data_IF_809877752667
#
_entry.id   IF_809877752667
#
_cell.length_a   1.000
_cell.length_b   1.000
_cell.length_c   1.000
_cell.angle_alpha   90.00
_cell.angle_beta   90.00
_cell.angle_gamma   90.00
#
_symmetry.space_group_name_H-M   'P 1'
#
loop_
_entity.id
_entity.type
_entity.pdbx_description
1 polymer ?
#
# COMPACT_ATOMS: atom_id res chain seq x y z
N UNK A 1 11.75 -34.33 -5.41
CA UNK A 1 11.02 -32.91 -5.31
C UNK A 1 11.25 -31.55 -4.97
N UNK A 2 11.12 -31.15 -5.57
CA UNK A 2 11.32 -29.39 -4.89
C UNK A 2 10.40 -28.87 -4.80
N UNK A 3 10.50 -27.79 -4.22
CA UNK A 3 9.77 -26.72 -3.50
C UNK A 3 8.80 -26.10 -4.31
N UNK A 4 7.47 -25.58 -4.23
CA UNK A 4 7.00 -24.34 -4.65
C UNK A 4 7.01 -23.38 -3.60
N UNK A 5 7.03 -22.54 -4.18
CA UNK A 5 6.97 -21.36 -3.21
C UNK A 5 5.69 -19.84 -3.33
N UNK A 6 5.13 -19.97 -2.93
CA UNK A 6 4.12 -18.77 -2.38
C UNK A 6 4.08 -17.81 -1.41
N UNK A 7 2.78 -16.63 -1.23
CA UNK A 7 3.00 -15.69 -0.32
C UNK A 7 1.62 -16.26 0.42
N UNK A 8 1.34 -16.21 1.71
CA UNK A 8 0.47 -16.98 2.22
C UNK A 8 -0.94 -15.81 2.22
N UNK A 9 -0.65 -14.65 1.75
CA UNK A 9 -1.32 -13.86 1.10
C UNK A 9 -1.55 -13.44 -0.43
N UNK A 10 -2.34 -13.80 -1.60
CA UNK A 10 -1.59 -13.21 -2.65
C UNK A 10 -2.72 -11.55 -2.76
N UNK A 11 -3.43 -11.01 -2.23
CA UNK A 11 -3.50 -9.21 -1.65
C UNK A 11 -3.58 -9.45 -0.60
N UNK A 12 -2.67 -8.45 0.07
CA UNK A 12 -2.62 -7.85 1.15
C UNK A 12 -3.42 -6.23 1.63
N UNK A 13 -3.97 -6.06 2.84
CA UNK A 13 -4.52 -5.00 3.11
C UNK A 13 -3.73 -4.06 4.27
N UNK A 14 -3.35 -3.15 3.99
CA UNK A 14 -2.93 -2.49 4.94
C UNK A 14 -4.23 -1.21 4.99
N UNK A 15 -4.19 -0.37 6.23
CA UNK A 15 -4.80 1.02 6.76
C UNK A 15 -3.91 1.85 7.16
N UNK A 16 -4.38 3.12 6.38
CA UNK A 16 -3.74 4.74 6.67
C UNK A 16 -4.17 4.53 8.39
N UNK A 17 -3.41 5.82 8.85
CA UNK A 17 -3.64 6.34 10.25
C UNK A 17 -2.58 7.48 10.56
N UNK A 18 -2.82 8.44 10.98
CA UNK A 18 -1.97 9.16 11.16
C UNK A 18 -0.94 8.95 12.74
N UNK A 19 -0.75 8.12 13.14
CA UNK A 19 0.19 8.13 14.02
C UNK A 19 1.68 7.24 13.42
N UNK A 20 2.53 7.95 13.88
CA UNK A 20 4.18 8.55 13.64
C UNK A 20 4.90 7.00 13.82
N UNK A 21 4.66 6.48 15.33
CA UNK A 21 4.85 5.31 15.79
C UNK A 21 4.45 4.64 15.82
N UNK A 22 3.17 4.35 15.83
CA UNK A 22 2.09 3.30 16.76
C UNK A 22 1.34 2.14 15.46
N UNK A 23 1.36 1.23 15.91
CA UNK A 23 0.61 0.45 14.30
C UNK A 23 -0.13 -0.77 15.18
N UNK A 24 -0.13 -1.82 14.24
CA UNK A 24 -1.10 -2.95 14.50
C UNK A 24 -1.03 -4.00 13.29
N UNK A 25 -0.49 -4.95 13.70
CA UNK A 25 -1.12 -5.91 12.66
C UNK A 25 -2.49 -6.48 12.10
N UNK A 26 -2.51 -6.45 10.39
CA UNK A 26 -3.75 -6.82 10.69
C UNK A 26 -4.48 -8.33 10.69
N UNK A 27 -5.77 -9.03 10.88
CA UNK A 27 -6.57 -9.80 11.66
C UNK A 27 -6.27 -10.31 10.95
N UNK A 28 -5.77 -11.85 11.33
CA UNK A 28 -5.67 -13.58 10.97
C UNK A 28 -7.26 -13.69 10.55
N UNK A 29 -8.14 -13.58 10.67
CA UNK A 29 -9.50 -14.12 10.14
C UNK A 29 -10.54 -13.24 9.54
N UNK A 30 -11.40 -13.45 8.92
CA UNK A 30 -12.84 -12.49 8.44
C UNK A 30 -13.46 -12.39 10.25
N UNK A 31 -13.86 -10.96 9.86
CA UNK A 31 -14.33 -10.39 10.96
C UNK A 31 -13.51 -10.44 12.33
N UNK A 32 -12.28 -10.81 12.25
CA UNK A 32 -11.05 -10.33 13.88
C UNK A 32 -10.93 -8.97 13.87
N UNK A 33 -10.53 -8.62 15.13
CA UNK A 33 -9.87 -7.91 15.76
C UNK A 33 -8.39 -7.77 14.79
N UNK A 34 -7.64 -6.80 15.15
CA UNK A 34 -6.47 -6.58 14.89
C UNK A 34 -5.29 -7.19 15.94
N UNK A 35 -4.05 -7.64 15.55
CA UNK A 35 -2.45 -8.26 16.29
C UNK A 35 -2.07 -7.12 16.79
N UNK A 36 -2.55 -7.16 18.26
CA UNK A 36 -1.07 -6.30 19.19
C UNK A 36 0.42 -6.96 18.24
N UNK A 37 1.36 -6.21 18.41
CA UNK A 37 2.80 -6.19 18.14
C UNK A 37 3.70 -4.87 18.59
N UNK A 38 5.23 -5.66 18.49
CA UNK A 38 6.02 -4.50 18.87
C UNK A 38 6.05 -3.13 17.80
N UNK A 39 7.38 -2.78 18.41
CA UNK A 39 7.61 -1.23 17.23
C UNK A 39 7.93 -2.26 15.93
N UNK A 40 8.53 -3.34 16.03
CA UNK A 40 9.04 -4.14 14.43
C UNK A 40 7.96 -4.84 13.66
N UNK A 41 6.80 -5.17 14.54
CA UNK A 41 6.17 -5.56 14.16
C UNK A 41 5.72 -7.34 14.56
N UNK A 42 6.83 -7.64 15.39
CA UNK A 42 6.65 -9.26 16.75
C UNK A 42 5.02 -9.48 17.33
N UNK A 43 4.28 -10.30 16.72
CA UNK A 43 3.08 -10.48 17.69
C UNK A 43 3.88 -10.58 19.42
N UNK A 44 2.98 -9.58 19.94
CA UNK A 44 3.19 -9.68 21.56
C UNK A 44 2.35 -10.54 22.03
N UNK A 45 1.50 -11.38 21.47
CA UNK A 45 0.70 -12.25 22.69
C UNK A 45 -0.62 -11.73 23.07
N UNK A 46 -0.71 -10.51 23.04
CA UNK A 46 -1.52 -9.94 24.36
C UNK A 46 -3.03 -9.61 23.45
N UNK A 47 -4.34 -9.23 24.22
CA UNK A 47 -5.57 -8.78 23.51
C UNK A 47 -5.02 -7.58 23.15
N UNK A 48 -6.12 -7.52 22.06
CA UNK A 48 -5.73 -6.19 21.13
C UNK A 48 -6.39 -5.12 22.31
N UNK A 49 -6.23 -4.07 22.09
CA UNK A 49 -5.55 -2.63 22.54
C UNK A 49 -6.98 -1.45 22.82
N UNK A 50 -6.12 -0.93 21.58
CA UNK A 50 -6.76 0.40 21.13
C UNK A 50 -6.13 0.65 19.71
N UNK A 51 -7.34 1.14 18.67
CA UNK A 51 -7.39 1.86 17.57
C UNK A 51 -6.20 3.17 17.48
N UNK A 52 -5.89 3.82 18.54
CA UNK A 52 -5.17 4.83 18.78
C UNK A 52 -4.05 5.04 19.55
N UNK A 53 -2.92 5.84 19.11
CA UNK A 53 -1.95 6.11 20.13
C UNK A 53 -2.07 6.87 21.42
N UNK A 54 -1.46 6.94 22.25
CA UNK A 54 -1.38 7.73 23.61
C UNK A 54 -1.61 9.38 23.00
N UNK A 55 -1.87 9.73 21.72
CA UNK A 55 -1.89 11.50 21.29
C UNK A 55 -3.14 11.23 20.73
N UNK A 56 -4.00 10.07 20.75
CA UNK A 56 -5.27 9.73 20.09
C UNK A 56 -5.55 9.86 18.64
N UNK A 57 -3.96 9.96 18.11
CA UNK A 57 -3.96 9.61 16.78
C UNK A 57 -4.27 7.95 16.08
N UNK A 58 -4.88 7.69 15.26
CA UNK A 58 -5.14 6.48 14.88
C UNK A 58 -4.06 5.93 14.04
N UNK A 59 -3.74 4.68 15.21
CA UNK A 59 -2.71 3.66 14.31
C UNK A 59 -2.96 3.07 13.19
N UNK A 60 -1.94 2.90 12.41
CA UNK A 60 -1.89 2.17 11.22
C UNK A 60 -1.79 0.88 11.33
N UNK A 61 -2.57 0.21 10.38
CA UNK A 61 -2.15 -1.47 10.20
C UNK A 61 -1.43 -2.06 8.96
N UNK A 62 -0.82 -3.03 9.55
CA UNK A 62 0.54 -3.13 9.34
C UNK A 62 -0.04 -4.47 8.30
N UNK A 63 0.32 -4.97 6.90
CA UNK A 63 -0.12 -5.78 6.41
C UNK A 63 1.08 -6.74 6.44
N UNK A 64 1.10 -8.11 6.79
CA UNK A 64 1.93 -8.99 7.32
C UNK A 64 1.74 -9.83 5.91
N UNK A 65 3.03 -10.66 5.40
CA UNK A 65 3.31 -11.01 4.17
C UNK A 65 4.07 -12.21 4.54
N UNK A 66 3.94 -13.78 4.35
CA UNK A 66 4.75 -14.38 4.92
C UNK A 66 5.13 -15.67 3.87
N UNK A 67 6.44 -16.37 3.66
CA UNK A 67 6.70 -17.23 2.40
C UNK A 67 6.94 -18.81 3.09
N UNK A 68 5.39 -19.32 1.99
CA UNK A 68 4.94 -20.52 2.22
C UNK A 68 6.08 -21.71 0.95
N UNK A 69 6.59 -22.80 1.42
CA UNK A 69 6.48 -23.35 0.63
C UNK A 69 5.92 -24.87 0.53
N UNK A 70 5.68 -25.62 -0.28
CA UNK A 70 5.07 -26.91 -0.40
C UNK A 70 5.98 -27.64 -1.38
N UNK A 71 5.46 -28.84 -1.52
CA UNK A 71 5.89 -30.43 -2.28
C UNK A 71 4.97 -30.63 -3.04
N UNK A 72 3.63 -30.83 -2.48
CA UNK A 72 2.05 -31.47 -2.96
C UNK A 72 1.43 -30.82 -2.88
N UNK A 73 1.05 -29.25 -2.69
CA UNK A 73 0.06 -28.30 -3.15
C UNK A 73 -1.21 -28.80 -1.84
N UNK A 74 -0.72 -29.58 -0.55
CA UNK A 74 -1.47 -29.60 0.25
C UNK A 74 -1.10 -29.44 1.83
N UNK A 75 0.74 -29.72 1.98
CA UNK A 75 0.93 -29.27 2.89
C UNK A 75 2.03 -28.28 2.83
N UNK A 76 1.90 -27.14 3.95
CA UNK A 76 2.24 -25.63 3.86
C UNK A 76 3.52 -25.86 4.62
N UNK A 77 4.41 -25.51 4.58
CA UNK A 77 5.38 -24.86 5.74
C UNK A 77 5.57 -23.46 5.37
N UNK A 78 6.14 -22.43 6.30
CA UNK A 78 6.65 -21.24 6.45
C UNK A 78 7.80 -21.08 6.35
N UNK A 79 8.27 -20.25 5.66
CA UNK A 79 9.77 -20.27 5.56
C UNK A 79 10.12 -18.80 6.04
N UNK A 80 11.06 -18.69 6.15
CA UNK A 80 12.04 -17.09 7.48
C UNK A 80 13.17 -16.86 7.38
N UNK A 81 13.90 -16.00 7.98
CA UNK A 81 15.72 -16.35 8.32
C UNK A 81 15.97 -17.37 8.86
N UNK A 82 15.15 -18.09 10.04
CA UNK A 82 15.58 -18.69 11.13
C UNK A 82 15.47 -20.19 10.45
N UNK A 83 14.85 -20.22 9.05
CA UNK A 83 14.93 -21.69 8.23
C UNK A 83 16.06 -22.06 7.95
N UNK A 84 16.79 -23.14 8.08
CA UNK A 84 17.87 -23.72 8.04
C UNK A 84 18.65 -23.20 6.46
N UNK A 85 18.15 -23.89 5.67
CA UNK A 85 18.41 -23.75 4.15
C UNK A 85 18.23 -22.34 3.56
N UNK A 86 17.69 -21.04 4.25
CA UNK A 86 17.51 -19.52 3.94
C UNK A 86 18.45 -18.87 3.83
N UNK A 87 19.26 -18.51 2.98
CA UNK A 87 20.48 -17.13 3.32
C UNK A 87 20.08 -15.83 2.76
N UNK A 88 19.36 -15.79 2.68
CA UNK A 88 18.27 -14.20 2.81
C UNK A 88 16.68 -14.44 1.94
N UNK A 89 16.44 -13.20 2.29
CA UNK A 89 14.90 -13.23 2.28
C UNK A 89 14.91 -11.98 1.71
N UNK A 90 14.66 -11.56 0.48
CA UNK A 90 14.62 -10.13 -0.50
C UNK A 90 13.58 -9.66 -0.90
N UNK A 91 12.59 -8.38 -0.19
CA UNK A 91 11.24 -8.42 -0.48
C UNK A 91 11.40 -6.73 -1.62
N UNK A 92 10.27 -7.17 -2.63
CA UNK A 92 10.81 -5.73 -3.16
C UNK A 92 8.96 -5.61 -3.27
N UNK A 93 8.94 -4.48 -3.25
CA UNK A 93 7.16 -3.65 -2.71
C UNK A 93 7.15 -2.53 -3.87
N UNK A 94 6.17 -1.97 -4.94
CA UNK A 94 5.77 -1.08 -5.31
C UNK A 94 4.56 -0.32 -5.55
N UNK A 95 4.54 0.39 -5.02
CA UNK A 95 3.20 1.06 -4.15
C UNK A 95 2.85 2.45 -5.36
N UNK A 96 1.79 2.59 -5.81
CA UNK A 96 1.72 3.82 -6.31
C UNK A 96 0.28 4.21 -6.32
N UNK A 97 -0.06 5.50 -6.68
CA UNK A 97 -1.23 6.11 -6.84
C UNK A 97 -1.58 6.96 -7.99
N UNK A 98 -2.77 6.20 -8.56
CA UNK A 98 -3.30 6.59 -10.13
C UNK A 98 -4.42 7.68 -10.18
N UNK A 99 -5.07 7.72 -8.73
CA UNK A 99 -6.67 8.12 -8.70
C UNK A 99 -6.53 9.60 -9.39
N UNK A 100 -5.85 10.42 -9.42
CA UNK A 100 -5.93 11.53 -9.85
C UNK A 100 -5.61 11.80 -11.69
N UNK A 101 -5.15 10.73 -12.03
CA UNK A 101 -4.63 10.52 -13.66
C UNK A 101 -6.32 9.49 -14.15
N UNK A 102 -6.85 9.13 -13.43
CA UNK A 102 -8.29 7.72 -14.05
C UNK A 102 -9.28 8.85 -13.88
N UNK A 103 -10.28 8.19 -14.89
CA UNK A 103 -11.69 8.46 -15.10
C UNK A 103 -12.24 9.41 -13.90
N UNK A 104 -13.69 9.94 -13.70
CA UNK A 104 -14.50 9.84 -12.65
C UNK A 104 -14.68 8.88 -12.81
N UNK A 105 -15.33 8.99 -11.66
CA UNK A 105 -16.13 7.56 -10.89
C UNK A 105 -17.59 7.70 -11.24
N UNK A 106 -18.38 6.94 -12.08
CA UNK A 106 -19.43 6.99 -12.66
C UNK A 106 -20.23 6.22 -12.51
N UNK A 107 -20.36 5.06 -11.58
CA UNK A 107 -21.15 4.18 -11.15
C UNK A 107 -20.66 3.20 -11.68
N UNK A 108 -21.74 2.41 -12.82
CA UNK A 108 -21.09 1.07 -13.48
C UNK A 108 -20.42 1.69 -15.02
N UNK A 109 -20.65 3.17 -15.03
CA UNK A 109 -19.75 3.23 -16.74
C UNK A 109 -18.18 3.15 -16.43
N UNK A 110 -17.66 2.40 -17.51
CA UNK A 110 -16.28 1.59 -17.69
C UNK A 110 -16.16 0.56 -17.06
N UNK A 111 -17.11 -0.61 -16.61
CA UNK A 111 -17.38 -1.98 -15.82
C UNK A 111 -17.77 -2.97 -17.11
N UNK A 112 -16.54 -3.17 -17.99
CA UNK A 112 -16.79 -4.24 -19.21
C UNK A 112 -17.55 -5.84 -19.01
N UNK A 113 -17.46 -6.00 -17.66
CA UNK A 113 -18.66 -7.11 -17.49
C UNK A 113 -20.28 -7.18 -18.05
N UNK A 114 -20.42 -5.67 -18.40
CA UNK A 114 -21.10 -5.32 -18.58
C UNK A 114 -21.07 -4.88 -20.40
N UNK A 115 -20.13 -5.49 -21.27
CA UNK A 115 -19.56 -5.35 -22.51
C UNK A 115 -18.91 -4.57 -22.81
N UNK A 116 -18.45 -4.08 -24.19
CA UNK A 116 -17.97 -3.37 -24.44
C UNK A 116 -18.24 -2.02 -24.76
N UNK A 117 -19.87 -2.11 -25.31
CA UNK A 117 -20.56 -0.76 -25.22
C UNK A 117 -21.01 0.38 -23.89
N UNK A 118 -19.76 -0.62 -23.06
CA UNK A 118 -20.18 -0.14 -21.33
C UNK A 118 -18.98 0.65 -20.81
N UNK A 119 -17.60 0.62 -22.22
CA UNK A 119 -16.35 0.66 -21.78
C UNK A 119 -16.57 2.39 -21.63
N UNK A 120 -15.43 3.34 -21.00
CA UNK A 120 -15.57 4.14 -21.00
C UNK A 120 -15.09 5.47 -21.76
N UNK A 121 -14.59 5.03 -23.02
CA UNK A 121 -14.98 5.37 -24.14
C UNK A 121 -15.92 5.26 -24.91
N UNK A 122 -16.75 4.56 -24.79
CA UNK A 122 -18.58 4.44 -25.11
C UNK A 122 -19.17 5.42 -24.64
N UNK A 123 -19.32 5.50 -22.87
CA UNK A 123 -19.60 5.95 -22.14
C UNK A 123 -19.73 7.46 -21.91
N UNK A 124 -18.41 7.72 -23.13
CA UNK A 124 -17.65 9.35 -22.64
C UNK A 124 -17.28 9.94 -21.16
N UNK A 125 -16.84 9.01 -20.75
CA UNK A 125 -16.84 9.45 -18.69
C UNK A 125 -15.15 9.96 -18.82
N UNK A 126 -16.00 11.34 -18.64
CA UNK A 126 -14.55 12.28 -18.14
C UNK A 126 -13.44 11.44 -17.71
N UNK A 127 -11.82 12.02 -18.01
CA UNK A 127 -10.56 11.71 -16.94
C UNK A 127 -10.67 13.20 -15.78
N UNK A 128 -10.42 12.80 -14.84
CA UNK A 128 -9.95 13.53 -13.74
C UNK A 128 -8.89 14.55 -14.38
N UNK A 129 -9.11 15.44 -13.82
CA UNK A 129 -8.06 16.55 -14.14
C UNK A 129 -7.82 16.97 -15.47
N UNK A 130 -8.92 17.02 -16.35
CA UNK A 130 -9.61 16.85 -17.82
C UNK A 130 -8.20 18.19 -18.15
N UNK A 131 -8.11 19.30 -17.61
CA UNK A 131 -7.89 20.32 -18.08
C UNK A 131 -5.91 19.95 -17.98
N UNK A 132 -5.03 19.09 -17.64
CA UNK A 132 -4.18 18.58 -17.74
C UNK A 132 -4.17 17.10 -19.47
N UNK A 133 -4.06 17.98 -20.43
CA UNK A 133 -4.15 17.06 -21.81
C UNK A 133 -2.55 16.66 -21.94
N UNK A 134 -1.37 16.88 -22.17
CA UNK A 134 -0.27 16.43 -21.92
C UNK A 134 0.11 14.97 -21.00
N UNK A 135 0.46 14.10 -22.32
CA UNK A 135 0.61 12.81 -21.11
C UNK A 135 1.36 12.36 -20.78
N UNK A 136 2.76 13.43 -20.70
CA UNK A 136 4.06 13.10 -19.75
C UNK A 136 3.85 14.35 -18.37
N UNK A 137 3.19 15.02 -18.58
CA UNK A 137 2.64 16.02 -17.87
C UNK A 137 1.66 15.61 -16.70
N UNK A 138 0.45 14.52 -17.24
CA UNK A 138 0.39 13.52 -16.52
C UNK A 138 0.58 12.67 -15.70
N UNK A 139 1.72 11.75 -16.53
CA UNK A 139 2.21 11.27 -15.82
C UNK A 139 3.27 11.90 -14.12
N UNK A 140 3.96 12.63 -14.60
CA UNK A 140 4.96 13.33 -13.74
C UNK A 140 3.77 14.04 -12.57
N UNK A 141 2.46 14.60 -12.69
CA UNK A 141 1.74 15.74 -11.53
C UNK A 141 0.93 14.92 -11.57
N UNK A 142 0.48 13.97 -11.78
CA UNK A 142 -1.25 12.78 -11.15
C UNK A 142 -1.08 11.63 -11.01
N UNK A 143 0.14 11.11 -11.09
CA UNK A 143 0.30 10.01 -10.46
C UNK A 143 1.29 10.35 -9.16
N UNK A 144 1.22 9.17 -7.87
CA UNK A 144 2.37 9.42 -7.11
C UNK A 144 3.12 8.10 -7.41
N UNK A 145 4.22 7.98 -7.77
CA UNK A 145 4.63 6.93 -8.23
C UNK A 145 6.56 6.91 -7.60
N UNK A 146 6.73 6.75 -6.57
CA UNK A 146 8.17 6.84 -5.73
C UNK A 146 9.06 5.81 -6.13
N UNK A 147 8.34 4.89 -7.19
CA UNK A 147 9.31 3.57 -7.52
C UNK A 147 9.19 2.38 -6.68
N UNK A 148 9.73 1.47 -6.63
CA UNK A 148 9.76 0.40 -5.79
C UNK A 148 10.56 0.79 -4.39
N UNK A 149 10.80 0.08 -3.37
CA UNK A 149 11.72 -0.22 -2.15
C UNK A 149 11.63 -1.90 -2.47
N UNK A 150 13.50 -2.34 -2.22
CA UNK A 150 13.34 -3.26 -1.40
C UNK A 150 14.42 -3.40 -0.08
N UNK A 151 13.43 -4.35 0.58
CA UNK A 151 14.26 -4.79 1.91
C UNK A 151 14.76 -6.39 2.18
N UNK A 152 15.62 -6.30 2.55
CA UNK A 152 16.23 -7.78 3.00
C UNK A 152 16.70 -7.46 4.77
N UNK A 153 16.56 -8.93 5.60
CA UNK A 153 17.26 -8.95 7.15
C UNK A 153 16.03 -8.79 8.05
N UNK A 154 16.33 -8.98 9.04
CA UNK A 154 15.33 -8.85 10.55
C UNK A 154 15.30 -7.29 10.47
N UNK A 155 14.20 -6.61 10.98
CA UNK A 155 13.98 -5.59 11.66
C UNK A 155 14.87 -4.04 11.03
N UNK A 156 14.33 -4.77 9.17
CA UNK A 156 14.49 -3.47 8.56
C UNK A 156 13.28 -1.95 8.12
N UNK A 157 13.74 -1.29 7.77
CA UNK A 157 12.74 -0.20 7.97
C UNK A 157 13.16 0.60 6.66
N UNK A 158 12.54 0.89 5.86
CA UNK A 158 12.20 2.01 4.83
C UNK A 158 11.20 2.46 3.92
N UNK A 159 10.83 3.67 4.27
CA UNK A 159 10.01 4.49 4.06
C UNK A 159 9.59 5.12 2.37
N UNK A 160 8.59 4.55 1.80
CA UNK A 160 7.90 4.90 0.66
C UNK A 160 8.08 6.12 0.11
N UNK A 161 8.82 7.60 0.46
CA UNK A 161 8.97 8.57 0.21
C UNK A 161 9.40 9.26 -0.92
N UNK A 162 9.12 10.36 -0.94
CA UNK A 162 9.99 11.69 -2.02
C UNK A 162 11.18 11.41 -2.07
N UNK A 163 11.80 11.35 -0.87
CA UNK A 163 13.41 12.03 -0.80
C UNK A 163 14.53 10.70 -0.97
N UNK A 164 13.76 9.94 -1.05
CA UNK A 164 14.17 8.35 -1.63
C UNK A 164 13.87 7.45 -2.57
N UNK A 165 13.79 8.32 -3.77
CA UNK A 165 13.16 7.60 -4.63
C UNK A 165 14.46 6.85 -5.70
N UNK A 166 14.10 5.50 -6.03
CA UNK A 166 15.75 4.95 -6.62
C UNK A 166 16.20 5.73 -7.17
N UNK A 167 17.46 6.25 -7.31
CA UNK A 167 18.33 7.02 -8.81
C UNK A 167 17.99 6.32 -9.78
N UNK A 168 17.92 4.55 -10.41
CA UNK A 168 17.50 4.31 -11.61
C UNK A 168 16.10 4.05 -11.61
N UNK A 169 15.05 4.74 -11.39
CA UNK A 169 14.17 5.15 -11.28
C UNK A 169 13.31 6.82 -11.72
N UNK A 170 14.08 6.95 -12.99
CA UNK A 170 13.41 8.21 -13.71
C UNK A 170 12.20 8.59 -13.98
N UNK A 171 11.11 7.93 -13.38
CA UNK A 171 9.81 8.45 -13.53
C UNK A 171 9.28 8.37 -12.01
N UNK A 172 9.96 9.02 -11.20
CA UNK A 172 9.75 9.14 -9.77
C UNK A 172 8.49 10.18 -9.60
N UNK A 173 7.44 10.20 -9.18
CA UNK A 173 6.58 11.73 -8.98
C UNK A 173 5.72 11.75 -7.65
N UNK A 174 5.39 12.85 -7.28
CA UNK A 174 4.38 13.27 -6.11
C UNK A 174 4.06 14.56 -6.52
N UNK A 175 2.53 14.87 -6.01
CA UNK A 175 2.48 16.41 -6.23
C UNK A 175 3.20 17.22 -5.54
N UNK A 176 2.93 18.59 -6.27
CA UNK A 176 3.75 19.51 -5.14
C UNK A 176 3.86 19.07 -3.83
N UNK A 177 5.18 19.50 -3.06
CA UNK A 177 5.32 19.55 -1.79
C UNK A 177 4.44 21.23 -0.31
N UNK A 178 4.19 21.64 -1.69
CA UNK A 178 3.28 23.25 -1.16
C UNK A 178 2.12 23.04 -1.98
N UNK A 179 0.67 22.25 -1.19
CA UNK A 179 -0.51 21.92 -1.67
C UNK A 179 -1.12 23.96 -1.13
N UNK A 180 -2.17 23.88 -1.78
CA UNK A 180 -2.82 25.05 -1.72
C UNK A 180 -3.72 24.71 -0.78
N UNK A 181 -4.20 23.30 -0.54
CA UNK A 181 -5.00 22.60 0.82
C UNK A 181 -4.68 21.36 0.78
N UNK A 182 -5.04 21.47 2.19
CA UNK A 182 -4.47 20.13 3.22
C UNK A 182 -3.15 20.14 3.06
N UNK A 183 -2.55 19.10 3.56
CA UNK A 183 -1.03 18.43 3.94
C UNK A 183 -0.34 17.76 2.66
N UNK A 184 0.66 18.21 2.53
CA UNK A 184 1.53 17.22 1.70
C UNK A 184 1.34 16.48 1.88
N UNK A 185 1.92 15.56 0.84
CA UNK A 185 2.11 13.95 0.44
C UNK A 185 3.25 13.18 0.40
N UNK A 186 4.29 13.08 1.30
CA UNK A 186 5.61 12.69 0.75
C UNK A 186 5.90 11.32 1.18
N UNK A 187 4.89 10.77 1.69
CA UNK A 187 4.74 9.18 1.50
C UNK A 187 3.99 8.30 1.08
N UNK A 188 4.44 6.98 0.79
CA UNK A 188 2.99 5.96 0.08
C UNK A 188 2.96 4.95 1.28
N UNK A 189 3.86 5.24 2.29
CA UNK A 189 3.90 4.19 3.54
C UNK A 189 5.16 3.89 3.77
N UNK A 190 5.14 2.77 5.15
CA UNK A 190 6.54 2.34 5.19
C UNK A 190 6.66 0.99 5.08
N UNK A 191 7.50 0.05 4.90
CA UNK A 191 8.10 -1.43 4.63
C UNK A 191 9.21 -1.50 5.95
N UNK A 192 8.29 -2.61 6.57
CA UNK A 192 9.61 -3.18 7.71
C UNK A 192 9.33 -4.64 7.12
N UNK A 193 10.80 -4.89 7.74
CA UNK A 193 11.05 -7.06 8.28
C UNK A 193 10.71 -6.67 9.45
N UNK A 194 9.82 -7.95 10.11
CA UNK A 194 10.02 -8.35 11.53
C UNK A 194 11.12 -9.00 11.69
N UNK A 195 11.45 -9.57 13.24
CA UNK A 195 12.59 -10.78 13.58
C UNK A 195 12.68 -11.57 12.81
N UNK A 196 12.07 -12.08 12.03
CA UNK A 196 11.97 -13.54 11.57
C UNK A 196 12.10 -12.71 9.71
N UNK A 197 12.25 -11.90 9.49
CA UNK A 197 12.14 -11.18 7.84
C UNK A 197 10.73 -11.60 7.16
N UNK A 198 9.84 -11.37 7.57
CA UNK A 198 8.63 -11.04 7.25
C UNK A 198 8.23 -9.75 6.75
N UNK A 199 7.98 -9.97 5.48
CA UNK A 199 7.36 -8.18 5.18
C UNK A 199 6.12 -8.11 5.82
N UNK A 200 6.20 -6.48 6.31
CA UNK A 200 5.43 -5.62 6.43
C UNK A 200 5.11 -4.36 5.56
N UNK A 201 3.66 -4.72 5.22
CA UNK A 201 3.47 -3.17 4.75
C UNK A 201 2.74 -2.63 5.00
N UNK A 202 2.91 -0.93 5.63
CA UNK A 202 2.28 -0.43 6.47
C UNK A 202 1.84 1.25 5.11
N UNK A 203 0.40 1.60 5.29
CA UNK A 203 -0.48 2.43 4.54
C UNK A 203 0.66 4.05 5.02
N UNK A 204 0.41 4.94 4.50
CA UNK A 204 0.38 6.61 4.70
C UNK A 204 0.06 7.10 5.46
N UNK A 205 0.23 8.42 5.85
CA UNK A 205 -0.24 8.62 7.06
C UNK A 205 -1.81 9.69 6.99
N UNK A 206 -2.48 9.34 5.97
CA UNK A 206 -3.91 9.37 5.92
C UNK A 206 -4.03 11.55 5.55
N UNK A 207 -2.56 11.87 4.80
CA UNK A 207 -2.91 13.01 4.40
C UNK A 207 -3.28 13.40 3.03
N UNK A 208 -4.13 14.25 3.02
CA UNK A 208 -5.08 14.66 1.37
C UNK A 208 -4.69 16.06 1.21
N UNK A 209 -4.37 16.38 -0.39
CA UNK A 209 -4.72 18.25 -0.66
C UNK A 209 -5.35 17.88 -1.94
N UNK A 210 -5.78 19.13 -2.00
CA UNK A 210 -6.46 19.82 -3.45
C UNK A 210 -4.93 20.76 -3.87
N UNK A 211 -5.26 21.22 -5.06
CA UNK A 211 -4.88 21.96 -6.13
C UNK A 211 -5.96 23.05 -6.31
N UNK A 212 -6.91 22.67 -6.43
CA UNK A 212 -8.16 23.61 -6.81
C UNK A 212 -9.18 23.10 -5.83
N UNK A 213 -10.32 24.44 -5.39
CA UNK A 213 -11.61 23.93 -4.23
C UNK A 213 -12.49 23.63 -5.18
N UNK A 214 -12.46 21.93 -5.57
CA UNK A 214 -14.04 21.42 -5.94
C UNK A 214 -14.20 20.92 -5.16
N UNK A 215 -15.43 21.59 -4.88
CA UNK A 215 -16.60 21.49 -4.40
C UNK A 215 -17.53 20.11 -4.82
N UNK A 216 -17.31 18.85 -4.22
CA UNK A 216 -18.02 18.17 -5.30
C UNK A 216 -18.37 17.20 -3.65
N UNK A 217 -19.43 16.99 -3.07
CA UNK A 217 -19.63 16.40 -1.72
C UNK A 217 -20.05 14.67 -2.44
N UNK A 218 -19.18 14.60 -2.40
CA UNK A 218 -18.97 12.89 -2.01
C UNK A 218 -17.57 12.10 -0.87
N UNK A 219 -18.26 11.91 -0.34
CA UNK A 219 -17.25 11.41 0.96
C UNK A 219 -16.44 9.76 0.05
N UNK A 220 -15.24 9.85 -0.32
CA UNK A 220 -14.76 8.74 -0.88
C UNK A 220 -13.96 7.81 0.37
N UNK A 221 -14.57 6.62 0.80
CA UNK A 221 -13.95 6.03 1.56
C UNK A 221 -12.84 5.48 1.08
N UNK A 222 -11.76 6.35 1.42
CA UNK A 222 -9.96 5.48 0.83
C UNK A 222 -9.82 4.50 1.16
N UNK A 223 -10.15 3.11 0.20
CA UNK A 223 -9.79 1.60 -0.11
C UNK A 223 -8.33 2.17 -0.21
N UNK A 224 -7.38 1.46 -0.18
CA UNK A 224 -6.07 1.96 -0.80
C UNK A 224 -6.16 0.04 -0.69
N UNK A 225 -6.43 -0.52 -2.24
CA UNK A 225 -5.95 -1.48 -2.51
C UNK A 225 -4.92 -1.63 -3.23
N UNK A 226 -3.84 -2.25 -3.17
CA UNK A 226 -2.10 -2.21 -3.24
C UNK A 226 -2.52 -3.86 -3.85
N UNK A 227 -2.42 -3.75 -5.27
CA UNK A 227 -2.21 -4.96 -6.30
C UNK A 227 -0.98 -4.86 -6.64
N UNK A 228 -0.61 -5.94 -5.82
CA UNK A 228 1.51 -6.30 -5.81
C UNK A 228 1.00 -7.34 -7.16
N UNK A 229 1.86 -7.19 -8.60
CA UNK A 229 2.37 -7.87 -9.48
C UNK A 229 3.44 -8.84 -9.07
#
# INVERSE_FOLDING_TARGET
MSYTYLLSLSIGIARLGNSTTDFYLAPTKIGGLPVECDSHGNVMGTAFSSFRDSDGRVKRQAQPFRILRTKDNKSYEEITLSTAEVASINWKVHLANKKAAWYQFSELAGNLLLGENNSYKNQKTPLRNPKVKDFSKRQESLIIDPGPRTLSGANQSIEVDRNSIPSDYSHGSFPSPNPKYGRAINSLGTLKTDSEGRLLVLGAYGRAIAMVVQILGMMTLLMVQFTVW
#
